data_IF_935419969105
#
_entry.id   IF_935419969105
#
_cell.length_a   1.000
_cell.length_b   1.000
_cell.length_c   1.000
_cell.angle_alpha   90.00
_cell.angle_beta   90.00
_cell.angle_gamma   90.00
#
_symmetry.space_group_name_H-M   'P 1'
#
loop_
_entity.id
_entity.type
_entity.pdbx_description
1 polymer ?
#
# COMPACT_ATOMS: atom_id res chain seq x y z
N UNK A 1 -25.37 4.27 -27.80
CA UNK A 1 -24.46 5.42 -29.04
C UNK A 1 -23.14 5.21 -27.47
N UNK A 2 -22.90 3.92 -27.90
CA UNK A 2 -21.76 3.55 -29.29
C UNK A 2 -20.80 4.45 -29.79
N UNK A 3 -19.75 4.72 -29.54
CA UNK A 3 -18.42 4.59 -30.29
C UNK A 3 -17.44 4.12 -30.15
N UNK A 4 -16.79 3.21 -30.29
CA UNK A 4 -15.71 2.26 -30.76
C UNK A 4 -15.21 3.28 -31.97
N UNK A 5 -14.27 4.07 -32.63
CA UNK A 5 -13.70 3.84 -33.80
C UNK A 5 -12.94 4.74 -33.53
N UNK A 6 -11.14 4.36 -33.83
CA UNK A 6 -10.31 4.50 -35.01
C UNK A 6 -9.43 5.82 -34.88
N UNK A 7 -8.40 5.57 -34.62
CA UNK A 7 -7.02 5.98 -35.16
C UNK A 7 -6.23 5.10 -35.49
N UNK A 8 -6.42 4.77 -36.79
CA UNK A 8 -5.73 4.01 -37.57
C UNK A 8 -4.79 4.65 -38.58
N UNK A 9 -3.80 5.53 -38.35
CA UNK A 9 -2.86 5.79 -39.34
C UNK A 9 -1.61 5.00 -39.47
N UNK A 10 -1.85 4.17 -40.53
CA UNK A 10 -0.58 4.15 -41.78
C UNK A 10 0.59 4.10 -40.80
N UNK A 11 1.23 2.84 -40.69
CA UNK A 11 2.71 2.87 -40.68
C UNK A 11 2.66 1.15 -41.11
N UNK A 12 3.05 0.78 -41.89
CA UNK A 12 3.03 -0.72 -42.11
C UNK A 12 4.12 -1.39 -41.94
N UNK A 13 5.34 -1.01 -41.98
CA UNK A 13 6.72 -1.40 -41.20
C UNK A 13 6.66 -0.62 -39.93
N UNK A 14 6.17 -0.67 -38.66
CA UNK A 14 6.53 -0.50 -37.26
C UNK A 14 6.14 -1.90 -36.83
N UNK A 15 7.23 -2.57 -36.72
CA UNK A 15 7.24 -3.81 -35.85
C UNK A 15 7.74 -3.07 -34.55
N UNK A 16 6.76 -1.84 -34.09
CA UNK A 16 7.34 -1.68 -32.74
C UNK A 16 6.50 -2.52 -31.82
N UNK A 17 7.25 -4.35 -31.15
CA UNK A 17 7.12 -5.05 -30.36
C UNK A 17 8.25 -4.07 -29.11
N UNK A 18 7.89 -3.10 -28.58
CA UNK A 18 8.01 -2.92 -26.99
C UNK A 18 7.61 -4.43 -26.38
N UNK A 19 8.61 -5.03 -27.04
CA UNK A 19 8.63 -6.28 -25.98
C UNK A 19 10.28 -5.99 -24.87
N UNK A 20 9.49 -5.47 -23.63
CA UNK A 20 10.54 -5.54 -22.89
C UNK A 20 11.28 -6.82 -22.57
N UNK A 21 12.35 -7.11 -22.78
CA UNK A 21 12.70 -8.41 -22.37
C UNK A 21 12.83 -8.30 -20.55
N UNK A 22 12.52 -9.47 -20.24
CA UNK A 22 12.52 -9.70 -19.12
C UNK A 22 14.13 -9.24 -18.13
N UNK A 23 14.09 -9.34 -17.38
CA UNK A 23 14.77 -9.22 -16.71
C UNK A 23 16.07 -10.48 -16.69
N UNK A 24 16.68 -10.52 -16.84
CA UNK A 24 17.60 -11.92 -16.41
C UNK A 24 18.71 -11.78 -15.12
N UNK A 25 17.35 -11.75 -14.01
CA UNK A 25 18.00 -11.78 -12.17
C UNK A 25 18.19 -10.47 -11.92
N UNK A 26 18.47 -9.55 -12.34
CA UNK A 26 18.19 -8.28 -12.02
C UNK A 26 17.63 -7.96 -10.74
N UNK A 27 18.00 -7.47 -9.34
CA UNK A 27 17.12 -6.81 -8.58
C UNK A 27 16.76 -5.83 -8.49
N UNK A 28 15.31 -5.64 -8.35
CA UNK A 28 14.69 -3.87 -8.41
C UNK A 28 13.56 -3.59 -6.81
N UNK A 29 14.06 -3.18 -6.33
CA UNK A 29 15.06 -2.00 -6.39
C UNK A 29 16.76 -2.36 -6.27
N UNK A 30 17.32 -1.51 -6.48
CA UNK A 30 18.98 -2.18 -6.86
C UNK A 30 19.27 -2.33 -5.26
N UNK A 31 20.00 -3.27 -4.26
CA UNK A 31 20.46 -2.78 -3.61
C UNK A 31 21.18 -2.71 -3.62
N UNK A 32 21.64 -1.61 -1.76
CA UNK A 32 22.86 -1.09 -1.24
C UNK A 32 24.31 -2.10 -1.81
N UNK A 33 24.03 -3.52 -1.58
CA UNK A 33 25.87 -4.18 -2.11
C UNK A 33 24.95 -5.73 -2.67
N UNK A 34 25.21 -5.72 -4.00
CA UNK A 34 24.98 -6.66 -4.92
C UNK A 34 26.00 -7.09 -5.45
N UNK A 35 26.83 -8.69 -5.26
CA UNK A 35 27.76 -9.09 -5.91
C UNK A 35 27.76 -9.98 -6.53
N UNK A 36 28.14 -10.69 -8.03
CA UNK A 36 27.41 -11.69 -8.40
C UNK A 36 29.07 -12.42 -8.76
N UNK A 37 28.88 -13.49 -8.52
CA UNK A 37 29.69 -14.78 -9.49
C UNK A 37 29.23 -15.28 -10.19
N UNK A 38 30.60 -15.74 -11.21
CA UNK A 38 30.73 -16.83 -12.35
C UNK A 38 29.49 -17.29 -12.38
N UNK A 39 29.71 -18.55 -11.42
CA UNK A 39 29.11 -19.51 -10.68
C UNK A 39 27.71 -19.43 -10.84
N UNK A 40 27.45 -20.51 -12.12
CA UNK A 40 25.57 -20.77 -12.07
C UNK A 40 24.77 -21.63 -11.05
N UNK A 41 23.95 -21.69 -10.75
CA UNK A 41 22.75 -22.31 -9.97
C UNK A 41 21.87 -23.09 -10.66
N UNK A 42 21.00 -23.94 -10.47
CA UNK A 42 20.24 -24.80 -11.40
C UNK A 42 18.97 -24.85 -9.63
N UNK A 43 17.74 -24.67 -10.06
CA UNK A 43 16.60 -25.08 -9.37
C UNK A 43 15.74 -25.79 -9.77
N UNK A 44 15.93 -26.99 -9.55
CA UNK A 44 14.02 -27.71 -9.88
C UNK A 44 12.86 -27.25 -9.45
N UNK A 45 12.22 -26.56 -9.78
CA UNK A 45 10.96 -26.05 -8.74
C UNK A 45 10.00 -27.63 -8.62
N UNK A 46 10.34 -28.23 -8.71
CA UNK A 46 9.62 -29.83 -8.25
C UNK A 46 10.23 -29.89 -6.13
N UNK A 47 11.52 -30.01 -6.94
CA UNK A 47 12.79 -30.30 -5.39
C UNK A 47 12.56 -29.44 -4.65
N UNK A 48 12.24 -27.86 -5.47
CA UNK A 48 12.82 -26.78 -4.46
C UNK A 48 11.76 -26.37 -3.39
N UNK A 49 12.28 -26.21 -1.99
CA UNK A 49 11.76 -25.58 -0.71
C UNK A 49 12.59 -24.55 -0.27
N UNK A 50 11.69 -23.59 0.64
CA UNK A 50 12.42 -22.74 1.61
C UNK A 50 12.50 -23.77 3.31
N UNK A 51 13.65 -23.47 3.95
CA UNK A 51 13.12 -24.10 4.81
C UNK A 51 13.58 -22.61 6.14
N UNK A 52 12.50 -22.68 6.71
CA UNK A 52 12.51 -21.67 7.81
C UNK A 52 13.47 -22.11 9.10
N UNK A 53 14.41 -21.53 9.68
CA UNK A 53 15.28 -21.74 10.53
C UNK A 53 15.63 -20.86 11.66
N UNK A 54 15.33 -21.11 12.86
CA UNK A 54 15.52 -20.40 14.30
C UNK A 54 13.86 -19.65 14.94
N UNK A 55 13.35 -18.67 14.55
CA UNK A 55 12.56 -18.53 14.61
C UNK A 55 10.92 -18.50 13.98
N UNK A 56 10.03 -18.39 13.71
CA UNK A 56 8.87 -18.67 12.57
C UNK A 56 7.56 -18.09 13.47
N UNK A 57 6.95 -17.11 12.36
CA UNK A 57 5.40 -16.73 12.99
C UNK A 57 4.77 -16.94 11.74
N UNK A 58 3.06 -16.78 11.71
CA UNK A 58 2.09 -16.63 11.00
C UNK A 58 2.59 -15.76 9.44
N UNK A 59 3.20 -14.25 9.64
CA UNK A 59 3.78 -13.73 8.63
C UNK A 59 4.89 -14.45 7.60
N UNK A 60 5.43 -14.90 8.49
CA UNK A 60 6.73 -15.21 7.69
C UNK A 60 6.13 -16.57 6.89
N UNK A 61 5.67 -17.52 7.66
CA UNK A 61 5.16 -18.52 6.97
C UNK A 61 3.89 -18.59 5.57
N UNK A 62 3.09 -17.53 5.71
CA UNK A 62 2.44 -16.99 4.54
C UNK A 62 3.69 -16.52 3.55
N UNK A 63 4.50 -15.76 4.02
CA UNK A 63 5.76 -15.34 3.26
C UNK A 63 6.27 -16.15 2.52
N UNK A 64 6.89 -17.32 3.02
CA UNK A 64 7.44 -18.95 2.38
C UNK A 64 6.56 -19.42 1.53
N UNK A 65 5.58 -19.16 1.79
CA UNK A 65 4.59 -20.03 1.13
C UNK A 65 3.66 -19.24 -0.06
N UNK A 66 3.86 -17.98 -0.24
CA UNK A 66 3.42 -17.14 -1.16
C UNK A 66 4.91 -17.05 -2.51
N UNK A 67 6.49 -17.11 -1.75
CA UNK A 67 7.20 -17.15 -3.06
C UNK A 67 7.35 -18.41 -3.36
N UNK A 68 7.47 -19.60 -2.47
CA UNK A 68 7.38 -20.21 -3.16
C UNK A 68 6.41 -20.96 -4.20
N UNK A 69 5.24 -20.05 -4.32
CA UNK A 69 4.03 -20.05 -5.60
C UNK A 69 4.78 -19.17 -6.75
N UNK A 70 5.39 -17.99 -6.35
CA UNK A 70 6.00 -17.05 -7.28
C UNK A 70 6.95 -17.79 -7.94
N UNK A 71 8.48 -18.79 -7.49
CA UNK A 71 9.38 -19.43 -7.80
C UNK A 71 8.64 -20.66 -9.03
N UNK A 72 7.97 -20.93 -7.96
CA UNK A 72 7.04 -22.54 -8.98
C UNK A 72 6.52 -21.92 -10.36
N UNK A 73 5.31 -20.73 -9.83
CA UNK A 73 4.67 -20.40 -11.46
C UNK A 73 5.77 -19.64 -12.48
N UNK A 74 7.13 -19.34 -12.49
CA UNK A 74 8.02 -19.02 -13.20
C UNK A 74 8.11 -19.80 -14.56
N UNK A 75 7.86 -21.47 -14.06
CA UNK A 75 8.06 -21.51 -15.33
C UNK A 75 6.44 -21.78 -16.36
N UNK A 76 6.90 -22.63 -17.67
CA UNK A 76 5.47 -22.28 -18.40
C UNK A 76 4.49 -23.78 -17.97
N UNK A 77 3.75 -23.33 -18.43
CA UNK A 77 2.94 -24.52 -17.83
C UNK A 77 2.42 -25.67 -18.79
N UNK A 78 3.33 -25.72 -19.92
CA UNK A 78 3.28 -26.54 -20.81
C UNK A 78 3.83 -28.15 -20.55
N UNK A 79 4.00 -28.78 -19.30
CA UNK A 79 4.53 -29.92 -18.36
C UNK A 79 5.03 -31.00 -19.63
N UNK A 80 4.22 -30.73 -20.44
CA UNK A 80 4.95 -32.07 -21.54
C UNK A 80 6.39 -32.17 -22.49
N UNK A 81 6.79 -30.61 -22.11
CA UNK A 81 8.31 -30.21 -22.90
C UNK A 81 9.53 -30.28 -21.48
N UNK A 82 8.90 -31.06 -20.26
CA UNK A 82 10.39 -30.70 -19.19
C UNK A 82 11.25 -31.70 -19.43
N UNK A 83 12.20 -31.79 -19.63
CA UNK A 83 13.38 -32.52 -19.93
C UNK A 83 13.99 -33.17 -18.33
N UNK A 84 13.56 -32.43 -17.74
CA UNK A 84 14.45 -32.55 -16.09
C UNK A 84 15.27 -31.37 -16.36
N UNK A 85 16.76 -31.23 -14.69
CA UNK A 85 17.22 -30.41 -14.70
C UNK A 85 18.76 -31.09 -15.11
N UNK A 86 19.58 -30.81 -15.46
CA UNK A 86 21.03 -31.64 -15.88
C UNK A 86 21.12 -32.08 -14.48
N UNK A 87 22.45 -33.07 -13.95
CA UNK A 87 22.35 -33.55 -12.77
C UNK A 87 24.12 -32.77 -13.25
N UNK A 88 24.30 -32.01 -11.99
CA UNK A 88 25.37 -31.43 -11.68
C UNK A 88 25.53 -29.85 -10.47
N UNK A 89 24.00 -29.68 -10.53
CA UNK A 89 24.26 -28.46 -9.63
C UNK A 89 23.05 -27.93 -9.25
N UNK A 90 21.87 -28.28 -8.21
CA UNK A 90 20.30 -28.77 -7.91
C UNK A 90 20.48 -27.81 -6.73
N UNK A 91 20.33 -26.35 -6.78
CA UNK A 91 19.90 -25.88 -5.60
C UNK A 91 18.63 -26.28 -5.05
N UNK A 92 18.43 -26.74 -3.61
CA UNK A 92 16.52 -27.75 -3.83
C UNK A 92 16.33 -27.14 -2.17
N UNK A 93 17.55 -26.23 -1.31
CA UNK A 93 17.07 -25.75 -0.11
C UNK A 93 17.39 -24.56 0.32
N UNK A 94 16.60 -23.57 0.48
CA UNK A 94 16.92 -22.42 0.98
C UNK A 94 16.50 -21.76 2.37
N UNK A 95 17.49 -21.61 3.28
CA UNK A 95 17.35 -21.32 4.32
C UNK A 95 16.80 -20.09 4.47
N UNK A 96 15.70 -19.88 5.17
CA UNK A 96 15.36 -18.85 5.67
C UNK A 96 15.31 -18.59 7.68
N UNK A 97 16.73 -17.66 7.87
CA UNK A 97 16.86 -17.34 8.90
C UNK A 97 16.59 -16.43 9.34
N UNK A 98 15.12 -15.92 10.68
CA UNK A 98 15.03 -15.04 10.96
C UNK A 98 15.48 -14.92 12.75
N UNK A 99 16.45 -14.36 13.03
CA UNK A 99 17.64 -14.09 13.84
C UNK A 99 16.80 -13.60 15.26
N UNK A 100 15.70 -12.63 15.33
CA UNK A 100 14.94 -12.52 16.74
C UNK A 100 13.61 -13.16 16.76
N UNK A 101 12.32 -12.82 17.72
CA UNK A 101 11.19 -12.87 17.30
C UNK A 101 10.50 -11.96 16.25
N UNK A 102 9.04 -13.13 16.00
CA UNK A 102 8.64 -11.61 14.72
C UNK A 102 7.97 -10.72 15.88
N UNK A 103 8.13 -10.05 14.88
CA UNK A 103 7.32 -8.50 15.20
C UNK A 103 6.01 -8.48 14.93
N UNK A 104 4.75 -7.95 15.25
CA UNK A 104 3.48 -8.19 15.17
C UNK A 104 3.32 -7.39 14.23
N UNK A 105 3.51 -5.44 14.38
CA UNK A 105 3.17 -4.80 13.25
C UNK A 105 4.36 -3.92 12.58
N UNK A 106 4.22 -3.27 11.32
CA UNK A 106 5.19 -2.87 10.56
C UNK A 106 4.82 -1.30 11.15
N UNK A 107 5.95 -0.72 11.25
CA UNK A 107 5.90 0.81 12.08
C UNK A 107 7.44 1.72 11.60
N UNK A 108 7.01 2.76 11.93
CA UNK A 108 8.32 3.61 11.18
C UNK A 108 9.41 3.60 11.41
N UNK A 109 9.87 2.61 12.32
CA UNK A 109 11.20 2.24 12.65
C UNK A 109 11.71 0.58 12.76
N UNK A 110 10.63 -0.40 12.19
CA UNK A 110 10.86 -1.37 11.42
C UNK A 110 12.18 -1.62 10.90
N UNK A 111 13.03 -2.79 11.08
CA UNK A 111 14.15 -3.07 10.69
C UNK A 111 14.41 -3.66 8.96
N UNK A 112 14.35 -2.75 8.33
CA UNK A 112 13.92 -3.74 6.84
C UNK A 112 15.43 -4.18 6.29
N UNK A 113 16.34 -4.24 7.49
CA UNK A 113 17.80 -4.82 6.85
C UNK A 113 18.09 -6.47 6.60
N UNK A 114 18.43 -6.65 5.25
CA UNK A 114 18.74 -8.55 5.12
C UNK A 114 19.92 -8.53 4.55
N UNK A 115 20.09 -9.98 4.52
CA UNK A 115 20.96 -10.42 3.77
C UNK A 115 20.70 -11.82 2.68
N UNK A 116 21.14 -11.96 1.23
CA UNK A 116 21.12 -13.05 0.89
C UNK A 116 22.56 -13.62 0.02
N UNK A 117 22.68 -14.82 0.72
CA UNK A 117 23.88 -15.55 0.35
C UNK A 117 23.64 -16.62 -0.84
N UNK A 118 23.97 -16.79 -1.87
CA UNK A 118 23.60 -17.87 -2.95
C UNK A 118 25.03 -18.71 -2.88
N UNK A 119 25.17 -19.98 -2.16
CA UNK A 119 25.84 -20.70 -2.54
C UNK A 119 27.41 -20.59 -2.13
N UNK A 120 27.45 -20.14 -0.82
CA UNK A 120 28.58 -19.01 -0.06
C UNK A 120 29.69 -20.44 0.07
N UNK A 121 31.27 -20.21 0.22
CA UNK A 121 31.95 -21.54 0.81
C UNK A 121 32.00 -21.77 2.31
N UNK A 122 31.96 -20.09 2.46
CA UNK A 122 32.22 -19.86 4.09
C UNK A 122 30.59 -20.51 4.99
N UNK A 123 29.83 -20.74 4.06
CA UNK A 123 28.17 -21.39 4.66
C UNK A 123 27.82 -23.15 3.73
N UNK A 124 29.32 -23.56 4.21
CA UNK A 124 29.29 -24.88 3.74
C UNK A 124 28.40 -25.12 2.61
N UNK A 125 28.58 -23.89 1.28
CA UNK A 125 27.93 -23.91 0.11
C UNK A 125 26.34 -23.58 0.05
N UNK A 126 26.22 -23.55 1.01
CA UNK A 126 24.69 -23.30 1.67
C UNK A 126 24.05 -21.67 0.87
N UNK A 127 22.74 -21.81 0.78
CA UNK A 127 21.54 -20.63 -0.18
C UNK A 127 20.93 -20.29 1.61
N UNK A 128 21.16 -18.77 1.84
CA UNK A 128 21.00 -18.54 3.20
C UNK A 128 19.92 -16.94 3.08
N UNK A 129 18.94 -16.66 2.91
CA UNK A 129 18.34 -15.86 3.35
C UNK A 129 17.59 -15.18 4.95
N UNK A 130 18.40 -14.36 5.66
CA UNK A 130 18.92 -13.69 6.63
C UNK A 130 18.11 -12.37 7.43
N UNK A 131 17.57 -12.20 8.35
CA UNK A 131 17.49 -11.11 8.73
C UNK A 131 17.04 -11.16 10.18
N UNK A 132 17.61 -10.08 11.22
CA UNK A 132 16.97 -9.94 12.35
C UNK A 132 15.26 -9.61 12.29
N UNK A 133 15.26 -9.35 11.51
CA UNK A 133 13.63 -8.73 11.97
C UNK A 133 12.64 -9.64 10.49
N UNK A 134 11.62 -10.08 10.76
CA UNK A 134 10.67 -10.42 9.76
C UNK A 134 10.44 -9.49 9.13
N UNK A 135 10.50 -7.99 8.86
CA UNK A 135 10.32 -7.06 7.74
C UNK A 135 11.39 -7.29 6.46
N UNK A 136 12.76 -7.28 7.57
CA UNK A 136 14.24 -7.81 6.23
C UNK A 136 13.87 -8.85 5.94
N UNK A 137 13.24 -10.23 6.05
CA UNK A 137 12.95 -10.95 5.46
C UNK A 137 12.30 -11.06 4.47
N UNK A 138 11.17 -10.37 4.99
CA UNK A 138 10.21 -10.01 3.56
C UNK A 138 10.82 -9.31 2.06
N UNK A 139 11.97 -8.82 2.37
CA UNK A 139 12.42 -7.68 1.39
C UNK A 139 13.82 -8.82 0.97
N UNK A 140 14.18 -9.40 1.66
CA UNK A 140 15.21 -10.48 1.21
C UNK A 140 14.44 -11.83 -0.02
N UNK A 141 13.38 -11.95 0.90
CA UNK A 141 12.91 -13.01 -0.19
C UNK A 141 12.51 -12.57 -1.40
N UNK A 142 11.52 -10.95 -1.31
CA UNK A 142 11.84 -10.34 -2.73
C UNK A 142 12.57 -10.39 -3.61
N UNK A 143 13.54 -9.98 -3.21
CA UNK A 143 15.22 -9.61 -4.01
C UNK A 143 15.58 -11.26 -4.71
N UNK A 144 15.65 -12.19 -3.42
CA UNK A 144 15.85 -13.68 -4.23
C UNK A 144 14.86 -14.16 -5.05
N UNK A 145 13.62 -13.50 -4.93
CA UNK A 145 12.61 -14.26 -5.94
C UNK A 145 13.37 -13.65 -7.61
N UNK A 146 13.93 -12.13 -7.37
CA UNK A 146 14.15 -11.46 -8.92
C UNK A 146 15.34 -12.21 -9.23
N UNK A 147 16.30 -12.66 -8.24
CA UNK A 147 17.23 -13.24 -8.91
C UNK A 147 17.66 -14.89 -9.98
N UNK A 148 15.94 -15.79 -9.44
CA UNK A 148 15.97 -16.54 -9.42
C UNK A 148 15.23 -16.14 -11.79
N UNK A 149 15.50 -16.89 -12.52
CA UNK A 149 15.03 -16.80 -14.28
C UNK A 149 14.98 -18.06 -14.95
N UNK A 150 13.95 -18.50 -15.36
CA UNK A 150 14.31 -19.72 -16.48
C UNK A 150 15.50 -19.80 -16.92
N UNK A 151 16.31 -20.89 -17.16
CA UNK A 151 17.35 -21.20 -17.97
C UNK A 151 16.35 -21.25 -19.90
N UNK A 152 17.48 -20.49 -20.17
CA UNK A 152 17.78 -20.58 -21.46
C UNK A 152 18.37 -22.02 -22.12
N UNK A 153 19.24 -22.33 -21.62
CA UNK A 153 19.81 -23.59 -21.96
C UNK A 153 19.66 -24.97 -21.60
N UNK A 154 18.51 -24.84 -20.89
CA UNK A 154 17.90 -26.47 -20.26
C UNK A 154 16.57 -26.16 -19.77
N UNK A 155 15.80 -26.56 -20.91
CA UNK A 155 14.06 -26.53 -21.07
C UNK A 155 13.45 -26.71 -19.47
N UNK A 156 12.94 -26.30 -18.89
CA UNK A 156 12.63 -26.41 -18.13
C UNK A 156 13.05 -26.26 -16.32
N UNK A 157 14.30 -25.51 -16.26
CA UNK A 157 14.80 -25.22 -15.09
C UNK A 157 14.70 -24.06 -15.04
N UNK A 158 14.92 -23.63 -13.59
CA UNK A 158 15.10 -22.20 -12.94
C UNK A 158 16.82 -22.11 -12.68
N UNK A 159 17.22 -21.06 -12.81
CA UNK A 159 18.87 -20.63 -12.70
C UNK A 159 18.75 -19.78 -11.64
N UNK A 160 19.65 -19.14 -11.02
CA UNK A 160 21.00 -17.76 -10.65
C UNK A 160 22.31 -18.25 -10.21
N UNK A 161 22.77 -16.57 -10.53
CA UNK A 161 24.14 -16.72 -10.08
C UNK A 161 24.29 -16.38 -8.61
N UNK A 162 25.27 -17.63 -8.30
CA UNK A 162 25.94 -17.03 -7.21
C UNK A 162 25.86 -15.58 -6.68
N UNK A 163 25.25 -15.44 -5.66
CA UNK A 163 24.97 -13.62 -5.49
C UNK A 163 24.94 -13.65 -4.10
N UNK A 164 25.64 -12.48 -3.76
CA UNK A 164 25.51 -11.86 -2.27
C UNK A 164 25.14 -10.20 -2.36
N UNK A 165 24.39 -10.35 -1.36
CA UNK A 165 23.05 -9.21 -0.96
C UNK A 165 23.44 -8.90 0.18
N UNK A 166 23.23 -7.38 0.35
CA UNK A 166 23.71 -6.80 1.78
C UNK A 166 22.58 -5.47 1.54
N UNK A 167 21.60 -5.42 2.35
CA UNK A 167 20.48 -4.37 1.72
C UNK A 167 19.58 -3.96 3.06
N UNK A 168 19.38 -2.37 2.76
CA UNK A 168 18.56 -1.72 3.53
C UNK A 168 18.22 -0.17 3.18
N UNK A 169 16.78 0.35 3.33
CA UNK A 169 16.46 1.00 2.74
C UNK A 169 16.95 2.40 3.08
N UNK A 170 17.28 3.15 2.02
CA UNK A 170 17.44 4.75 2.49
C UNK A 170 16.82 5.66 3.30
N UNK A 171 15.11 5.32 2.98
CA UNK A 171 14.35 6.18 3.77
C UNK A 171 13.16 4.89 3.96
N UNK A 172 12.83 5.19 5.56
CA UNK A 172 11.79 4.61 6.41
C UNK A 172 10.50 4.41 5.76
N UNK A 173 9.87 5.53 5.31
CA UNK A 173 8.73 5.80 4.98
C UNK A 173 8.92 6.22 3.11
N UNK A 174 7.74 5.10 2.37
CA UNK A 174 7.81 4.89 0.97
C UNK A 174 6.34 4.71 0.42
N UNK A 175 6.03 5.49 0.36
CA UNK A 175 4.22 5.58 0.55
C UNK A 175 3.78 5.23 -1.02
N UNK A 176 2.77 4.74 -1.29
CA UNK A 176 1.71 5.19 -2.18
C UNK A 176 0.12 5.40 -1.77
N UNK A 177 0.07 6.47 -2.05
CA UNK A 177 -1.25 7.26 -1.84
C UNK A 177 -2.49 6.83 -2.92
N UNK A 178 -3.61 6.47 -2.12
CA UNK A 178 -4.45 6.08 -3.20
C UNK A 178 -6.21 6.49 -2.51
N UNK A 179 -6.45 7.09 -3.48
CA UNK A 179 -7.58 8.16 -3.55
C UNK A 179 -8.88 6.99 -3.86
N UNK A 180 -9.88 6.68 -2.53
CA UNK A 180 -11.19 5.78 -2.78
C UNK A 180 -12.79 6.48 -2.85
N UNK A 181 -12.19 7.55 -2.84
CA UNK A 181 -13.37 8.84 -2.87
C UNK A 181 -14.12 9.10 -4.19
N UNK A 182 -13.59 9.80 -4.94
CA UNK A 182 -13.40 10.20 -6.03
C UNK A 182 -13.71 9.32 -6.97
N UNK A 183 -13.29 7.77 -7.08
CA UNK A 183 -13.91 6.96 -7.61
C UNK A 183 -13.46 5.33 -6.44
N UNK A 184 -14.84 4.98 -6.46
CA UNK A 184 -14.77 3.60 -5.33
C UNK A 184 -13.86 2.83 -6.49
N UNK A 185 -12.59 1.99 -5.46
CA UNK A 185 -11.82 0.68 -5.69
C UNK A 185 -12.25 -0.43 -4.92
N UNK A 186 -12.53 -1.68 -5.85
CA UNK A 186 -13.11 -2.75 -5.16
C UNK A 186 -12.14 -3.21 -4.09
N UNK A 187 -12.17 -4.30 -3.32
CA UNK A 187 -10.95 -4.84 -1.81
C UNK A 187 -9.66 -5.10 -3.19
N UNK A 188 -10.29 -6.32 -4.00
CA UNK A 188 -9.48 -7.23 -5.18
C UNK A 188 -8.49 -6.01 -5.63
N UNK A 189 -9.15 -4.96 -6.55
CA UNK A 189 -8.26 -3.94 -6.81
C UNK A 189 -7.19 -3.47 -5.88
N UNK A 190 -7.43 -3.14 -4.27
CA UNK A 190 -6.46 -2.77 -3.49
C UNK A 190 -5.60 -3.87 -3.28
N UNK A 191 -6.12 -4.95 -3.05
CA UNK A 191 -5.19 -6.27 -2.87
C UNK A 191 -4.09 -6.46 -3.64
N UNK A 192 -4.51 -6.10 -4.91
CA UNK A 192 -3.47 -6.46 -6.05
C UNK A 192 -2.54 -5.10 -5.90
N UNK A 193 -2.68 -3.79 -5.92
CA UNK A 193 -2.03 -2.98 -5.36
C UNK A 193 -0.75 -3.29 -4.46
N UNK A 194 -1.31 -3.75 -2.92
CA UNK A 194 -0.69 -4.00 -1.91
C UNK A 194 0.62 -4.97 -2.60
N UNK A 195 0.16 -5.77 -2.98
CA UNK A 195 0.97 -7.08 -3.80
C UNK A 195 2.33 -6.20 -4.67
N UNK A 196 1.39 -5.25 -5.69
CA UNK A 196 2.91 -4.68 -6.30
C UNK A 196 3.48 -3.79 -5.73
N UNK A 197 2.85 -3.26 -4.47
CA UNK A 197 4.23 -2.16 -3.64
C UNK A 197 4.73 -3.36 -2.93
N UNK A 198 4.67 -4.17 -2.31
CA UNK A 198 5.61 -5.34 -1.55
C UNK A 198 6.76 -5.86 -2.76
N UNK A 199 6.83 -6.16 -4.13
CA UNK A 199 6.83 -6.01 -5.16
C UNK A 199 8.17 -5.26 -5.47
N UNK A 200 7.80 -4.18 -5.33
CA UNK A 200 8.43 -2.74 -5.25
C UNK A 200 8.98 -2.08 -4.02
N UNK A 201 9.03 -3.01 -2.84
CA UNK A 201 9.44 -2.56 -1.42
C UNK A 201 9.07 -1.37 -0.65
N UNK A 202 7.71 -1.13 -1.22
CA UNK A 202 6.97 -0.02 -0.54
C UNK A 202 6.25 -0.49 0.60
N UNK A 203 6.45 0.44 1.82
CA UNK A 203 6.11 -0.05 3.22
C UNK A 203 4.48 1.06 3.35
N UNK A 204 4.31 1.87 3.00
CA UNK A 204 3.12 2.57 3.07
C UNK A 204 1.92 2.47 2.15
N UNK A 205 0.96 2.20 2.85
CA UNK A 205 -0.33 2.05 2.11
C UNK A 205 -1.04 3.76 2.69
N UNK A 206 -1.13 4.59 2.24
CA UNK A 206 -1.86 5.70 2.39
C UNK A 206 -2.81 5.98 1.83
N UNK A 207 -3.61 5.74 2.66
CA UNK A 207 -4.94 5.31 2.17
C UNK A 207 -6.13 6.72 2.28
N UNK A 208 -6.11 7.23 1.06
CA UNK A 208 -6.80 8.48 1.04
C UNK A 208 -8.40 7.91 0.84
N UNK A 209 -8.84 7.66 1.92
CA UNK A 209 -10.82 6.51 2.12
C UNK A 209 -12.15 7.86 2.03
N UNK A 210 -11.93 9.14 2.09
CA UNK A 210 -12.86 9.93 1.94
C UNK A 210 -12.83 11.27 1.19
N UNK A 211 -13.47 11.69 0.84
CA UNK A 211 -13.39 13.11 0.53
C UNK A 211 -14.46 13.73 0.00
N UNK A 212 -14.66 15.08 -0.73
CA UNK A 212 -16.02 15.37 -1.13
C UNK A 212 -16.95 14.72 -2.00
N UNK A 213 -16.64 13.83 -2.91
CA UNK A 213 -17.31 12.76 -3.70
C UNK A 213 -18.17 12.06 -3.43
N UNK A 214 -17.30 10.96 -2.32
CA UNK A 214 -17.61 9.92 -1.01
C UNK A 214 -17.39 9.35 0.06
N UNK A 215 -18.37 9.29 0.46
CA UNK A 215 -17.96 8.77 2.29
C UNK A 215 -18.22 7.20 2.27
N UNK A 216 -17.24 6.53 1.58
CA UNK A 216 -17.05 4.65 1.22
C UNK A 216 -16.99 4.03 2.54
N UNK A 217 -16.19 4.77 4.12
CA UNK A 217 -15.95 4.32 4.95
C UNK A 217 -16.96 3.84 5.28
N UNK A 218 -17.45 2.63 6.14
CA UNK A 218 -18.30 2.24 7.03
C UNK A 218 -17.84 2.08 8.33
N UNK A 219 -18.34 3.50 8.78
CA UNK A 219 -18.20 3.69 10.42
C UNK A 219 -19.35 3.02 11.12
N UNK A 220 -18.81 2.13 12.26
CA UNK A 220 -19.81 1.29 13.64
C UNK A 220 -20.30 2.95 14.26
N UNK A 221 -19.58 3.91 14.64
CA UNK A 221 -20.47 4.70 15.63
C UNK A 221 -21.12 6.09 14.90
N UNK A 222 -20.65 6.29 13.50
CA UNK A 222 -21.51 6.95 12.49
C UNK A 222 -21.98 6.23 11.18
N UNK A 223 -22.89 5.30 11.08
CA UNK A 223 -23.28 4.47 9.94
C UNK A 223 -23.73 5.49 9.08
N UNK A 224 -24.44 6.25 9.05
CA UNK A 224 -25.10 6.93 8.48
C UNK A 224 -24.31 8.00 7.81
N UNK A 225 -22.76 8.09 7.87
CA UNK A 225 -21.55 8.83 6.58
C UNK A 225 -21.66 7.87 5.73
N UNK A 226 -21.83 6.72 5.68
CA UNK A 226 -21.22 5.54 4.53
C UNK A 226 -22.83 5.39 3.90
N UNK A 227 -24.06 5.59 4.98
CA UNK A 227 -25.43 5.77 4.49
C UNK A 227 -25.89 6.34 3.31
N UNK A 228 -25.29 7.60 3.23
CA UNK A 228 -25.70 8.95 2.65
C UNK A 228 -24.62 9.60 2.13
N UNK A 229 -23.37 9.03 2.39
CA UNK A 229 -22.27 9.85 1.74
C UNK A 229 -21.33 8.89 0.84
N UNK A 230 -21.80 7.55 0.77
CA UNK A 230 -21.25 6.58 -0.69
C UNK A 230 -21.86 6.68 -1.65
N UNK A 231 -21.31 6.33 -2.32
CA UNK A 231 -22.50 6.72 -4.18
C UNK A 231 -23.09 5.46 -4.17
N UNK A 232 -23.13 4.09 -3.59
CA UNK A 232 -24.05 2.96 -3.09
C UNK A 232 -23.80 2.39 -1.78
N UNK A 233 -24.66 3.07 -0.77
CA UNK A 233 -24.68 2.52 0.52
C UNK A 233 -24.62 1.26 0.94
N UNK A 234 -24.84 0.30 -0.45
CA UNK A 234 -24.89 -1.21 0.13
C UNK A 234 -23.37 -1.97 -0.74
N UNK A 235 -23.40 -1.74 -1.50
CA UNK A 235 -22.33 -1.86 -2.99
C UNK A 235 -20.94 -1.39 -2.86
N UNK A 236 -21.06 -0.26 -2.87
CA UNK A 236 -19.70 0.56 -2.82
C UNK A 236 -19.21 1.68 -1.39
N UNK A 237 -19.11 0.35 -0.24
CA UNK A 237 -18.45 1.00 1.08
C UNK A 237 -16.68 -0.26 0.99
N UNK A 238 -16.78 0.32 2.08
CA UNK A 238 -15.58 -0.17 3.09
C UNK A 238 -16.17 -1.29 4.67
N UNK A 239 -16.51 -1.90 4.10
CA UNK A 239 -17.36 -2.70 5.76
C UNK A 239 -16.34 -3.02 6.71
N UNK A 240 -16.16 -2.68 7.70
CA UNK A 240 -15.27 -3.08 8.72
C UNK A 240 -14.22 -4.41 8.42
N UNK A 241 -14.91 -5.40 7.98
CA UNK A 241 -14.56 -6.74 7.50
C UNK A 241 -13.35 -6.38 6.41
N UNK A 242 -13.84 -5.43 5.62
CA UNK A 242 -13.15 -5.14 4.41
C UNK A 242 -11.71 -4.48 5.10
N UNK A 243 -11.87 -3.34 5.44
CA UNK A 243 -10.73 -2.56 6.25
C UNK A 243 -9.82 -3.77 6.89
N UNK A 244 -10.84 -4.68 8.05
CA UNK A 244 -9.67 -5.55 8.37
C UNK A 244 -8.60 -6.36 7.43
N UNK A 245 -9.51 -6.87 6.49
CA UNK A 245 -8.89 -8.05 5.44
C UNK A 245 -7.80 -7.17 4.88
N UNK A 246 -7.68 -6.53 4.17
CA UNK A 246 -6.87 -4.66 3.41
C UNK A 246 -5.86 -4.45 4.71
N UNK A 247 -5.91 -4.06 5.73
CA UNK A 247 -4.96 -4.07 6.76
C UNK A 247 -4.28 -5.22 6.95
N UNK A 248 -4.68 -6.45 7.07
CA UNK A 248 -4.24 -7.70 7.40
C UNK A 248 -2.97 -8.33 6.11
N UNK A 249 -4.08 -8.06 5.32
CA UNK A 249 -3.50 -8.60 3.78
C UNK A 249 -1.70 -7.26 3.82
N UNK A 250 -2.13 -5.99 4.17
CA UNK A 250 -0.60 -4.96 4.13
C UNK A 250 -0.03 -5.85 5.18
N UNK A 251 0.08 -5.84 6.52
CA UNK A 251 0.79 -6.48 7.66
C UNK A 251 1.04 -7.88 7.47
N UNK A 252 0.62 -8.59 6.47
CA UNK A 252 1.70 -9.69 6.06
C UNK A 252 2.90 -9.66 5.21
N UNK A 253 2.69 -8.32 4.37
CA UNK A 253 3.48 -7.65 3.24
C UNK A 253 4.73 -7.14 3.89
N UNK A 254 4.37 -6.27 5.61
CA UNK A 254 5.39 -5.66 5.80
C UNK A 254 4.90 -3.62 5.47
N UNK A 255 3.57 -3.68 4.98
CA UNK A 255 3.05 -2.55 4.87
C UNK A 255 2.07 -2.33 5.87
N UNK A 256 2.30 -0.75 6.05
CA UNK A 256 1.75 0.24 6.99
C UNK A 256 0.53 0.71 6.25
N UNK A 257 -0.55 0.51 6.88
CA UNK A 257 -1.76 1.54 6.34
C UNK A 257 -2.63 2.95 7.78
N UNK A 258 -1.69 3.62 6.91
CA UNK A 258 -2.21 5.16 6.87
C UNK A 258 -3.94 5.59 6.77
N UNK A 259 -4.51 5.70 7.63
CA UNK A 259 -6.16 6.09 7.09
C UNK A 259 -6.02 7.68 6.98
N UNK A 260 -6.85 8.35 5.94
CA UNK A 260 -6.90 9.77 5.66
C UNK A 260 -7.94 10.13 5.80
N UNK A 261 -8.29 11.09 6.83
CA UNK A 261 -9.89 11.28 6.84
C UNK A 261 -9.42 13.19 6.82
N UNK A 262 -9.36 13.70 5.55
CA UNK A 262 -9.00 15.38 4.78
C UNK A 262 -10.57 16.03 5.99
N UNK A 263 -9.97 16.52 6.16
CA UNK A 263 -10.54 18.00 7.19
C UNK A 263 -9.94 19.35 7.45
N UNK A 264 -10.12 20.45 7.45
CA UNK A 264 -11.63 20.40 7.25
C UNK A 264 -12.45 20.66 5.87
N UNK A 265 -11.06 20.77 4.65
CA UNK A 265 -11.37 20.72 3.16
C UNK A 265 -12.25 19.60 3.09
N UNK A 266 -12.35 19.36 2.19
CA UNK A 266 -12.78 17.79 1.05
C UNK A 266 -13.68 16.82 2.21
N UNK A 267 -15.01 18.09 2.68
CA UNK A 267 -16.04 16.79 3.49
C UNK A 267 -17.61 17.09 2.84
N UNK A 268 -17.53 17.32 1.73
CA UNK A 268 -19.01 17.48 1.35
C UNK A 268 -19.84 16.25 1.48
N UNK A 269 -19.27 14.95 1.38
CA UNK A 269 -19.82 13.60 1.29
C UNK A 269 -20.39 13.77 2.76
N UNK A 270 -19.29 14.20 3.86
CA UNK A 270 -19.90 13.88 4.97
C UNK A 270 -20.91 14.18 5.88
N UNK A 271 -21.29 15.61 4.93
CA UNK A 271 -22.55 16.63 5.14
C UNK A 271 -23.81 15.15 5.12
N UNK A 272 -23.41 14.76 4.01
CA UNK A 272 -24.83 14.14 3.92
C UNK A 272 -25.22 13.03 5.34
N UNK A 273 -24.19 12.37 5.93
CA UNK A 273 -24.11 11.61 7.24
C UNK A 273 -24.36 12.76 8.56
N UNK A 274 -23.69 14.01 8.60
CA UNK A 274 -23.32 14.31 9.98
C UNK A 274 -24.24 15.96 9.66
N UNK A 275 -25.07 15.68 10.45
CA UNK A 275 -26.30 16.99 10.24
C UNK A 275 -25.86 18.36 10.92
N UNK A 276 -25.53 19.34 10.09
CA UNK A 276 -25.22 20.76 10.27
C UNK A 276 -23.93 20.59 10.68
N UNK A 277 -22.63 19.37 10.02
CA UNK A 277 -21.34 19.40 10.06
C UNK A 277 -20.63 20.58 8.68
N UNK A 278 -21.59 20.50 8.04
CA UNK A 278 -20.90 21.85 6.80
C UNK A 278 -21.09 22.80 7.55
N UNK A 279 -20.45 23.98 7.64
CA UNK A 279 -20.82 25.58 6.67
C UNK A 279 -22.18 25.45 5.74
N UNK A 280 -23.06 26.57 6.02
CA UNK A 280 -23.63 26.99 5.16
C UNK A 280 -23.32 28.07 4.63
N UNK A 281 -22.99 28.39 3.12
CA UNK A 281 -22.69 29.41 2.58
C UNK A 281 -23.95 30.51 2.17
N UNK A 282 -23.65 31.55 2.08
CA UNK A 282 -24.39 33.06 1.95
C UNK A 282 -24.21 33.67 0.87
N UNK A 283 -25.07 34.35 0.14
CA UNK A 283 -24.93 35.14 -0.71
C UNK A 283 -26.51 36.59 -0.37
N UNK A 284 -25.89 37.55 -0.60
CA UNK A 284 -26.78 38.86 -0.12
C UNK A 284 -27.61 38.60 0.99
N UNK A 285 -27.06 37.62 2.14
CA UNK A 285 -27.48 38.09 3.44
C UNK A 285 -28.46 36.62 3.62
N UNK A 286 -28.62 35.64 2.29
CA UNK A 286 -29.52 34.68 2.67
C UNK A 286 -28.65 33.09 1.98
N UNK A 287 -28.99 32.30 2.70
CA UNK A 287 -28.13 30.73 2.10
C UNK A 287 -28.54 30.78 0.77
N UNK A 288 -27.89 29.86 0.27
CA UNK A 288 -27.53 29.87 -1.22
C UNK A 288 -27.45 28.47 -1.76
N UNK A 289 -27.99 27.90 -0.59
CA UNK A 289 -28.05 26.12 -0.99
C UNK A 289 -26.65 25.40 -0.89
N UNK A 290 -25.58 25.67 -0.91
CA UNK A 290 -24.07 25.47 -0.95
C UNK A 290 -23.70 25.19 0.93
N UNK A 291 -22.69 24.35 0.74
CA UNK A 291 -21.92 23.96 1.59
C UNK A 291 -20.46 23.93 1.49
N UNK A 292 -19.68 24.00 2.30
CA UNK A 292 -18.03 24.31 2.61
C UNK A 292 -17.65 23.68 3.35
N UNK A 293 -16.42 24.23 4.01
CA UNK A 293 -15.94 22.83 4.81
C UNK A 293 -16.34 23.00 5.86
N UNK A 294 -16.22 22.23 7.23
CA UNK A 294 -16.47 22.03 8.18
C UNK A 294 -16.73 23.09 9.04
N UNK A 295 -17.49 23.40 9.81
CA UNK A 295 -18.06 24.57 10.68
C UNK A 295 -17.08 24.76 11.78
N UNK A 296 -15.98 25.47 12.17
CA UNK A 296 -15.50 25.07 12.90
C UNK A 296 -15.79 26.18 13.99
N UNK A 297 -17.01 26.88 14.05
CA UNK A 297 -17.35 27.82 14.98
C UNK A 297 -18.14 26.85 15.93
N UNK A 298 -18.58 25.81 16.10
CA UNK A 298 -18.92 24.62 16.45
C UNK A 298 -18.55 23.97 17.35
N UNK A 299 -17.98 23.67 18.40
CA UNK A 299 -17.74 22.56 19.74
C UNK A 299 -18.24 21.32 19.20
N UNK A 300 -19.56 21.20 19.09
CA UNK A 300 -19.90 19.55 18.41
C UNK A 300 -19.53 19.54 17.19
N UNK A 301 -18.95 20.15 16.40
CA UNK A 301 -18.00 19.42 15.29
C UNK A 301 -16.79 18.75 15.68
N UNK A 302 -16.12 19.37 16.36
CA UNK A 302 -14.90 18.96 17.40
C UNK A 302 -15.09 17.17 18.00
N UNK A 303 -16.27 17.26 18.48
CA UNK A 303 -16.88 16.41 19.54
C UNK A 303 -16.91 15.03 18.58
N UNK A 304 -17.83 15.47 17.03
CA UNK A 304 -17.62 14.50 16.39
C UNK A 304 -16.44 14.04 15.45
N UNK A 305 -16.26 14.92 15.30
CA UNK A 305 -14.64 14.82 14.53
C UNK A 305 -13.52 14.06 15.50
N UNK A 306 -13.53 14.44 16.83
CA UNK A 306 -12.93 13.20 17.98
C UNK A 306 -13.31 11.87 17.90
N UNK A 307 -14.54 11.75 18.07
CA UNK A 307 -15.30 10.74 18.13
C UNK A 307 -14.91 9.52 17.04
N UNK A 308 -15.16 10.09 15.51
CA UNK A 308 -14.59 9.64 14.04
C UNK A 308 -13.44 9.36 14.49
N UNK A 309 -12.41 9.71 14.92
CA UNK A 309 -11.03 10.04 14.50
C UNK A 309 -10.64 8.61 16.09
N UNK A 310 -11.21 9.07 17.40
CA UNK A 310 -11.26 7.93 17.98
C UNK A 310 -11.57 6.21 17.91
N UNK A 311 -12.24 6.58 16.59
CA UNK A 311 -12.87 5.24 16.62
C UNK A 311 -12.02 4.39 15.40
N UNK A 312 -11.33 5.22 14.48
CA UNK A 312 -10.44 5.21 13.02
C UNK A 312 -8.68 4.48 13.78
N UNK A 313 -8.60 5.38 14.73
CA UNK A 313 -7.60 4.84 15.84
C UNK A 313 -7.16 3.43 16.54
N UNK A 314 -8.84 2.87 16.93
CA UNK A 314 -9.24 1.65 17.06
C UNK A 314 -9.37 0.65 16.04
N UNK A 315 -9.54 1.26 14.85
CA UNK A 315 -9.46 0.56 13.91
C UNK A 315 -8.80 0.11 12.88
N UNK A 316 -7.54 1.21 12.91
CA UNK A 316 -6.22 1.46 12.24
C UNK A 316 -5.34 1.25 13.40
N UNK A 317 -4.03 -0.02 12.98
CA UNK A 317 -3.26 0.14 14.31
C UNK A 317 -2.20 0.48 13.96
N UNK A 318 -1.35 1.40 12.78
CA UNK A 318 -0.96 2.64 12.55
C UNK A 318 -0.69 3.79 13.40
N UNK A 319 0.49 3.98 13.71
CA UNK A 319 0.76 5.15 14.65
C UNK A 319 0.27 6.45 14.68
N UNK A 320 -0.45 6.67 13.40
CA UNK A 320 0.07 7.99 12.24
C UNK A 320 -1.63 7.50 11.83
N UNK A 321 -2.13 8.53 12.18
CA UNK A 321 -3.69 9.20 11.10
C UNK A 321 -3.11 10.43 10.05
N UNK A 322 -3.48 10.02 9.00
CA UNK A 322 -2.94 11.61 8.03
C UNK A 322 -4.76 12.31 8.19
N UNK A 323 -4.59 13.81 8.76
CA UNK A 323 -5.93 14.46 8.52
C UNK A 323 -6.07 15.16 7.74
N UNK A 324 -5.32 15.49 6.15
CA UNK A 324 -5.46 16.54 5.51
C UNK A 324 -5.08 17.34 6.10
N UNK A 325 -5.94 18.28 5.10
CA UNK A 325 -5.95 19.89 5.83
C UNK A 325 -5.00 20.87 4.56
N UNK A 326 -5.66 19.87 3.30
CA UNK A 326 -5.08 20.71 1.88
C UNK A 326 -6.45 21.53 1.42
N UNK A 327 -5.95 22.39 0.74
CA UNK A 327 -7.03 23.20 0.10
C UNK A 327 -8.21 24.08 0.35
N UNK A 328 -7.84 24.39 1.81
CA UNK A 328 -9.11 24.71 2.34
C UNK A 328 -9.66 26.31 2.02
N UNK A 329 -8.43 26.89 1.71
CA UNK A 329 -8.57 28.39 0.93
C UNK A 329 -9.67 28.38 -0.06
N UNK A 330 -9.85 27.51 -0.83
CA UNK A 330 -11.02 27.61 -1.80
C UNK A 330 -12.51 27.53 -1.01
N UNK A 331 -12.39 27.60 0.18
CA UNK A 331 -13.50 27.32 1.19
C UNK A 331 -14.15 28.46 2.21
N UNK A 332 -12.74 29.22 2.26
CA UNK A 332 -12.68 30.75 2.78
C UNK A 332 -13.76 31.61 2.90
N UNK A 333 -14.47 31.78 1.36
CA UNK A 333 -15.29 32.62 1.18
C UNK A 333 -16.48 32.11 1.75
N UNK A 334 -17.06 30.59 1.74
CA UNK A 334 -18.19 30.50 2.66
C UNK A 334 -18.37 30.56 3.91
N UNK A 335 -16.87 30.03 4.87
CA UNK A 335 -16.85 30.84 5.98
C UNK A 335 -16.88 32.25 6.14
N UNK A 336 -16.34 32.98 5.00
CA UNK A 336 -16.86 34.48 5.50
C UNK A 336 -18.26 34.65 5.17
N UNK A 337 -18.87 34.37 4.48
CA UNK A 337 -20.21 34.21 3.98
C UNK A 337 -21.37 34.42 5.19
N UNK A 338 -20.37 33.24 6.55
CA UNK A 338 -21.78 32.69 7.27
C UNK A 338 -21.71 33.60 8.55
N UNK A 339 -22.53 34.29 8.73
CA UNK A 339 -22.86 35.25 10.12
C UNK A 339 -22.39 34.64 11.67
N UNK A 340 -22.61 33.59 11.17
CA UNK A 340 -22.14 32.50 12.73
C UNK A 340 -21.01 32.36 12.89
N UNK A 341 -19.80 31.87 12.03
CA UNK A 341 -19.14 32.03 11.49
C UNK A 341 -17.92 33.02 11.89
N UNK A 342 -18.33 34.15 11.23
CA UNK A 342 -17.77 35.59 11.46
C UNK A 342 -18.19 36.22 12.62
N UNK A 343 -19.01 36.17 13.22
CA UNK A 343 -19.49 36.21 14.71
C UNK A 343 -18.49 35.84 15.70
N UNK A 344 -18.28 34.28 15.25
CA UNK A 344 -16.98 33.72 16.03
C UNK A 344 -15.92 33.74 16.25
N UNK A 345 -15.51 34.49 15.15
CA UNK A 345 -14.54 35.42 14.35
C UNK A 345 -14.01 36.12 15.72
N UNK A 346 -14.92 37.21 15.63
CA UNK A 346 -14.73 38.65 16.66
C UNK A 346 -14.74 37.81 17.74
N UNK A 347 -15.47 36.83 18.40
CA UNK A 347 -16.00 36.93 19.79
C UNK A 347 -14.32 36.01 20.40
N UNK A 348 -13.69 35.48 19.45
CA UNK A 348 -12.44 34.52 19.80
C UNK A 348 -10.80 35.98 19.05
N UNK A 349 -11.36 36.79 18.66
CA UNK A 349 -10.09 37.47 17.87
C UNK A 349 -9.51 37.32 16.92
N UNK A 350 -9.93 36.04 16.53
CA UNK A 350 -9.45 35.37 15.09
C UNK A 350 -9.94 36.35 13.84
N UNK A 351 -8.57 36.70 13.48
CA UNK A 351 -8.45 37.91 12.19
C UNK A 351 -8.34 37.44 11.05
N UNK A 352 -8.39 36.84 10.24
CA UNK A 352 -8.73 36.17 8.84
C UNK A 352 -8.81 34.29 8.73
N UNK A 353 -9.25 34.32 7.68
CA UNK A 353 -9.48 32.59 8.05
C UNK A 353 -8.85 31.75 7.82
N UNK A 354 -7.74 32.32 7.69
CA UNK A 354 -6.21 31.34 7.58
C UNK A 354 -6.01 31.25 8.86
N UNK A 355 -6.45 31.94 9.97
CA UNK A 355 -6.23 31.72 11.11
C UNK A 355 -7.41 30.66 11.73
N UNK A 356 -8.65 30.81 11.35
CA UNK A 356 -9.58 30.53 11.43
C UNK A 356 -9.10 28.50 11.55
N UNK A 357 -8.61 28.42 9.91
CA UNK A 357 -8.14 27.20 9.47
C UNK A 357 -7.03 26.64 10.88
N UNK A 358 -6.04 27.39 11.34
CA UNK A 358 -5.01 27.45 12.14
C UNK A 358 -5.94 26.90 13.70
N UNK A 359 -6.53 27.63 13.82
CA UNK A 359 -7.58 27.31 15.40
C UNK A 359 -8.27 25.90 14.32
N UNK A 360 -8.89 25.33 13.68
CA UNK A 360 -9.41 24.03 13.73
C UNK A 360 -7.90 23.04 13.86
N UNK A 361 -7.11 23.33 13.26
CA UNK A 361 -6.09 22.25 12.66
C UNK A 361 -5.32 21.81 14.35
N UNK A 362 -5.24 23.08 15.25
CA UNK A 362 -4.77 23.23 16.43
C UNK A 362 -5.81 22.34 17.76
#
# INVERSE_FOLDING_TARGET
WFVRLFLLLCCTKCSLSWVYERTRGQVWPLPRFISYQKTLNYISPVKFTFKVTNNTCPILDEAVKRYTDVIKKMLPRNHHQWQGCPDGASLQEVLVTLTEPCEDWPNLHMDEHYEVHVNRPDYDNLTIVSSSSVWGLLRGLESFSQLVTPATDAAGCLVLNSTDILDYPRFKHRGLLLDTSRHYLPVPVILNILAAMEMNKMNVFHWHIVDDESFPYQSITYPSLSDKGAYDSKHLIYTQDNVKNIIEYARLRGIRVIPEFDSPGHTRAWGGGANKLLTACFTNGSFNGEFGPVDPSRSQNFKFVRTLLEEVKSVFPDKYIHVGGDEVQFGFQCWMSNPTVTQFMKDNNITSPENLEGYYMN
#
